data_IF_224678633344
#
_entry.id   IF_224678633344
#
_cell.length_a   1.000
_cell.length_b   1.000
_cell.length_c   1.000
_cell.angle_alpha   90.00
_cell.angle_beta   90.00
_cell.angle_gamma   90.00
#
_symmetry.space_group_name_H-M   'P 1'
#
loop_
_entity.id
_entity.type
_entity.pdbx_description
1 polymer ?
#
# COMPACT_ATOMS: atom_id res chain seq x y z
N UNK A 1 -9.85 13.91 -33.82
CA UNK A 1 -9.95 14.20 -32.62
C UNK A 1 -10.70 12.75 -32.27
N UNK A 2 -9.88 12.21 -31.02
CA UNK A 2 -10.63 11.83 -30.65
C UNK A 2 -8.87 11.57 -29.31
N UNK A 3 -8.80 12.63 -28.50
CA UNK A 3 -7.77 12.57 -27.37
C UNK A 3 -7.81 11.06 -26.77
N UNK A 4 -6.91 10.28 -27.69
CA UNK A 4 -6.81 8.63 -26.45
C UNK A 4 -5.73 9.09 -25.58
N UNK A 5 -5.90 9.97 -24.22
CA UNK A 5 -5.54 9.95 -22.83
C UNK A 5 -5.29 8.39 -22.77
N UNK A 6 -4.30 7.67 -22.85
CA UNK A 6 -3.97 6.49 -22.53
C UNK A 6 -4.21 6.13 -21.59
N UNK A 7 -5.16 6.11 -20.43
CA UNK A 7 -6.12 5.73 -19.47
C UNK A 7 -6.41 3.99 -19.43
N UNK A 8 -4.94 3.47 -19.28
CA UNK A 8 -5.24 2.37 -18.77
C UNK A 8 -6.91 1.78 -18.26
N UNK A 9 -7.32 0.94 -18.58
CA UNK A 9 -8.98 0.26 -17.93
C UNK A 9 -10.12 1.06 -18.45
N UNK A 10 -10.08 1.76 -19.32
CA UNK A 10 -10.56 2.21 -19.88
C UNK A 10 -12.43 1.24 -21.03
N UNK A 11 -12.10 -0.18 -20.88
CA UNK A 11 -12.17 -1.21 -21.47
C UNK A 11 -13.54 -1.03 -20.99
N UNK A 12 -14.69 -1.90 -21.65
CA UNK A 12 -16.18 -1.93 -21.19
C UNK A 12 -15.76 -2.96 -20.24
N UNK A 13 -16.31 -3.21 -19.22
CA UNK A 13 -16.67 -4.13 -18.06
C UNK A 13 -17.04 -5.54 -18.73
N UNK A 14 -16.85 -6.40 -18.78
CA UNK A 14 -17.45 -7.90 -19.17
C UNK A 14 -17.22 -8.74 -18.11
N UNK A 15 -18.38 -10.22 -17.95
CA UNK A 15 -18.20 -10.86 -17.03
C UNK A 15 -16.88 -11.97 -16.91
N UNK A 16 -16.54 -12.20 -16.10
CA UNK A 16 -15.72 -13.07 -15.90
C UNK A 16 -13.99 -12.24 -16.07
N UNK A 17 -13.78 -10.83 -15.89
CA UNK A 17 -12.87 -9.68 -16.20
C UNK A 17 -12.07 -9.91 -15.17
N UNK A 18 -10.95 -10.25 -14.77
CA UNK A 18 -9.58 -10.50 -14.02
C UNK A 18 -9.13 -9.14 -14.04
N UNK A 19 -9.24 -8.26 -12.69
CA UNK A 19 -8.89 -6.78 -12.89
C UNK A 19 -7.64 -6.97 -11.99
N UNK A 20 -6.82 -6.04 -11.54
CA UNK A 20 -5.26 -5.80 -10.70
C UNK A 20 -4.94 -4.21 -10.86
N UNK A 21 -5.36 -4.08 -9.22
CA UNK A 21 -4.47 -2.51 -9.23
C UNK A 21 -3.10 -1.96 -8.28
N UNK A 22 -2.22 -1.46 -9.23
CA UNK A 22 -1.55 -1.19 -8.74
C UNK A 22 -1.36 0.34 -7.86
N UNK A 23 -1.07 0.12 -6.60
CA UNK A 23 -0.66 1.73 -5.96
C UNK A 23 -0.11 2.04 -5.25
N UNK A 24 0.80 2.89 -5.33
CA UNK A 24 1.97 3.36 -4.89
C UNK A 24 1.85 4.40 -4.23
N UNK A 25 2.53 4.24 -2.73
CA UNK A 25 2.13 5.54 -1.77
C UNK A 25 3.79 5.54 -0.97
N UNK A 26 4.38 7.13 -1.47
CA UNK A 26 5.61 6.89 -0.89
C UNK A 26 5.76 7.59 0.10
N UNK A 27 6.38 7.30 1.31
CA UNK A 27 6.40 8.05 2.59
C UNK A 27 7.89 8.32 3.44
N UNK A 28 7.97 8.97 3.69
CA UNK A 28 9.34 10.01 4.50
C UNK A 28 9.21 9.38 6.03
N UNK A 29 9.94 8.81 6.48
CA UNK A 29 10.58 8.95 7.55
C UNK A 29 10.66 10.22 8.34
N UNK A 30 10.29 10.64 9.04
CA UNK A 30 10.56 12.10 9.91
C UNK A 30 11.44 11.76 10.98
N UNK A 31 10.84 10.86 11.82
CA UNK A 31 11.02 10.77 13.28
C UNK A 31 11.12 9.02 13.13
N UNK A 32 11.96 8.35 13.18
CA UNK A 32 11.89 6.89 13.56
C UNK A 32 11.34 6.01 14.99
N UNK A 33 11.89 6.85 16.24
CA UNK A 33 11.68 6.14 17.37
C UNK A 33 9.69 6.82 17.24
N UNK A 34 9.76 7.97 16.83
CA UNK A 34 8.19 8.56 17.13
C UNK A 34 7.48 7.38 16.21
N UNK A 35 7.88 7.46 15.12
CA UNK A 35 7.07 5.92 14.47
C UNK A 35 6.74 4.52 14.63
N UNK A 36 7.93 4.62 15.38
CA UNK A 36 7.80 2.81 15.94
C UNK A 36 7.06 3.08 17.22
N UNK A 37 6.84 3.95 18.11
CA UNK A 37 6.46 4.02 18.82
C UNK A 37 5.05 3.93 18.65
N UNK A 38 4.29 5.31 18.01
CA UNK A 38 3.29 4.91 17.08
C UNK A 38 2.27 3.89 16.66
N UNK A 39 3.65 3.29 15.59
CA UNK A 39 3.21 1.62 14.87
C UNK A 39 3.33 0.42 15.90
N UNK A 40 3.92 0.22 17.21
CA UNK A 40 3.50 -0.50 18.85
C UNK A 40 2.49 -0.41 19.09
N UNK A 41 1.98 1.39 19.28
CA UNK A 41 0.74 1.25 19.82
C UNK A 41 -0.37 0.77 18.90
N UNK A 42 -0.69 1.24 17.54
CA UNK A 42 -1.21 0.45 16.73
C UNK A 42 -1.39 -0.98 16.84
N UNK A 43 -0.93 -1.69 17.05
CA UNK A 43 -0.26 -3.09 17.18
C UNK A 43 -0.79 -3.69 18.19
N UNK A 44 -0.93 -3.40 19.24
CA UNK A 44 -2.00 -3.58 20.60
C UNK A 44 -3.14 -2.86 20.75
N UNK A 45 -3.74 -1.92 19.63
CA UNK A 45 -4.86 -1.36 19.36
C UNK A 45 -5.26 -2.64 18.24
N UNK A 46 -5.00 -3.44 17.30
CA UNK A 46 -5.18 -4.19 16.29
C UNK A 46 -5.40 -6.12 17.09
N UNK A 47 -4.55 -6.02 18.19
CA UNK A 47 -4.43 -7.43 19.00
C UNK A 47 -4.39 -7.18 20.43
N UNK A 48 -5.96 -6.94 21.43
CA UNK A 48 -6.07 -6.58 22.37
C UNK A 48 -5.55 -8.10 23.51
N UNK A 49 -4.92 -8.13 24.18
CA UNK A 49 -4.32 -8.85 25.24
C UNK A 49 -3.00 -9.13 25.18
N UNK A 50 -2.23 -8.64 23.71
CA UNK A 50 -0.82 -7.93 23.54
C UNK A 50 -0.27 -7.31 24.43
N UNK A 51 1.32 -7.37 25.36
CA UNK A 51 1.83 -7.18 26.13
C UNK A 51 2.54 -5.59 25.35
N UNK A 52 2.98 -4.45 25.83
CA UNK A 52 4.02 -3.63 25.24
C UNK A 52 5.26 -4.29 24.95
N UNK A 53 5.62 -5.58 25.68
CA UNK A 53 7.51 -6.32 25.15
C UNK A 53 6.81 -7.04 24.11
N UNK A 54 5.99 -7.45 23.74
CA UNK A 54 5.18 -8.17 22.91
C UNK A 54 5.10 -7.27 21.55
N UNK A 55 4.40 -6.21 21.81
CA UNK A 55 4.40 -5.35 20.74
C UNK A 55 5.58 -4.45 20.45
N UNK A 56 6.75 -4.35 20.91
CA UNK A 56 8.24 -4.13 20.88
C UNK A 56 8.76 -5.32 20.25
N UNK A 57 8.93 -6.33 20.27
CA UNK A 57 9.36 -7.65 19.78
C UNK A 57 8.94 -7.94 18.36
N UNK A 58 7.46 -7.33 17.80
CA UNK A 58 6.82 -7.78 16.85
C UNK A 58 6.87 -6.52 15.74
N UNK A 59 7.22 -4.96 16.28
CA UNK A 59 7.64 -4.01 15.42
C UNK A 59 8.57 -3.53 15.67
N UNK A 60 9.82 -3.94 15.11
CA UNK A 60 10.66 -3.71 14.93
C UNK A 60 11.71 -3.07 13.43
N UNK A 61 11.00 -2.66 12.60
CA UNK A 61 11.69 -2.20 11.23
C UNK A 61 10.54 -1.57 10.36
N UNK A 62 10.66 -0.65 9.60
CA UNK A 62 10.08 0.10 8.83
C UNK A 62 8.86 -0.82 8.30
N UNK A 63 9.38 -2.15 7.53
CA UNK A 63 8.24 -2.84 7.07
C UNK A 63 6.99 -2.79 8.01
N UNK A 64 7.05 -3.29 9.24
CA UNK A 64 6.35 -4.02 10.42
C UNK A 64 5.82 -2.52 10.54
N UNK A 65 6.31 -1.55 10.95
CA UNK A 65 5.78 -0.13 11.08
C UNK A 65 4.75 0.21 10.14
N UNK A 66 5.07 0.33 9.18
CA UNK A 66 3.88 0.64 8.17
C UNK A 66 2.78 -0.41 8.06
N UNK A 67 2.89 -1.44 7.44
CA UNK A 67 2.09 -2.54 7.52
C UNK A 67 1.14 -2.30 9.08
N UNK A 68 1.66 -2.56 10.02
CA UNK A 68 0.52 -2.41 10.95
C UNK A 68 0.04 -0.76 11.41
N UNK A 69 0.51 -0.07 10.66
CA UNK A 69 -0.05 1.89 10.60
C UNK A 69 -1.27 1.35 9.38
N UNK A 70 -1.20 1.01 8.22
CA UNK A 70 -1.89 0.42 7.04
C UNK A 70 -2.77 -0.05 7.35
N UNK A 71 -2.86 -1.12 8.02
CA UNK A 71 -3.42 -2.29 9.13
C UNK A 71 -4.69 -1.60 9.20
N UNK A 72 -4.25 -0.71 10.68
CA UNK A 72 -4.82 -0.22 11.77
C UNK A 72 -5.81 0.99 10.55
N UNK A 73 -4.99 1.55 9.95
CA UNK A 73 -6.25 2.39 8.83
C UNK A 73 -6.76 1.90 7.99
N UNK A 74 -7.11 0.88 7.78
CA UNK A 74 -8.19 -0.19 7.19
C UNK A 74 -7.74 -0.18 5.71
N UNK A 75 -6.77 0.05 5.11
CA UNK A 75 -6.29 0.23 4.16
C UNK A 75 -5.64 -1.46 3.23
N UNK A 76 -4.94 -2.17 4.12
CA UNK A 76 -4.69 -3.67 3.97
C UNK A 76 -5.19 -4.59 5.09
N UNK A 77 -5.08 -5.55 4.76
CA UNK A 77 -5.44 -6.68 6.24
C UNK A 77 -7.16 -6.94 6.12
N UNK A 78 -7.46 -7.98 6.71
CA UNK A 78 -8.94 -7.88 6.97
C UNK A 78 -9.72 -7.25 7.33
N UNK A 79 -9.50 -6.17 7.91
CA UNK A 79 -10.72 -5.17 7.54
C UNK A 79 -10.63 -4.46 6.28
N UNK A 80 -9.98 -4.72 5.65
CA UNK A 80 -10.06 -4.31 4.15
C UNK A 80 -10.48 -5.37 3.09
N UNK A 81 -10.05 -6.26 3.38
CA UNK A 81 -10.68 -7.05 2.52
C UNK A 81 -12.45 -7.52 2.77
N UNK A 82 -12.72 -7.41 4.13
CA UNK A 82 -13.65 -7.65 4.56
C UNK A 82 -15.16 -6.53 4.05
N UNK A 83 -14.27 -5.04 3.99
CA UNK A 83 -15.53 -4.46 3.04
C UNK A 83 -15.41 -4.59 1.37
N UNK A 84 -14.04 -5.02 0.92
CA UNK A 84 -14.21 -5.37 -0.34
C UNK A 84 -15.32 -6.00 -0.54
N UNK A 85 -15.37 -7.49 0.03
CA UNK A 85 -15.86 -8.70 0.25
C UNK A 85 -17.02 -8.33 0.19
N UNK A 86 -17.95 -6.89 1.04
CA UNK A 86 -18.98 -6.48 0.74
C UNK A 86 -19.97 -5.97 -0.61
N UNK A 87 -19.03 -6.13 -1.08
CA UNK A 87 -19.13 -5.89 -2.81
C UNK A 87 -19.00 -7.43 -3.93
N UNK A 88 -19.27 -8.48 -2.92
CA UNK A 88 -19.47 -10.03 -3.90
C UNK A 88 -21.05 -10.06 -4.32
N UNK A 89 -22.03 -9.53 -3.21
CA UNK A 89 -23.59 -9.30 -4.06
C UNK A 89 -23.58 -8.47 -5.05
N UNK A 90 -22.36 -7.42 -5.35
CA UNK A 90 -22.48 -6.47 -6.39
C UNK A 90 -21.64 -6.82 -7.70
N UNK A 91 -21.52 -8.16 -7.69
CA UNK A 91 -20.51 -8.54 -8.97
C UNK A 91 -19.14 -8.20 -8.70
N UNK A 92 -18.54 -8.10 -7.34
CA UNK A 92 -17.29 -8.10 -7.69
C UNK A 92 -16.77 -8.63 -6.58
N UNK A 93 -15.80 -9.88 -6.94
CA UNK A 93 -14.64 -11.36 -6.17
C UNK A 93 -13.70 -10.46 -5.96
N UNK A 94 -13.25 -10.55 -4.58
CA UNK A 94 -11.97 -10.25 -4.63
C UNK A 94 -11.11 -11.28 -4.32
N UNK A 95 -9.98 -11.20 -5.36
CA UNK A 95 -8.55 -11.46 -5.56
C UNK A 95 -7.59 -12.08 -4.53
N UNK A 96 -6.56 -12.82 -3.95
CA UNK A 96 -5.73 -12.39 -3.13
C UNK A 96 -5.02 -10.78 -3.60
N UNK A 97 -4.27 -10.39 -2.62
CA UNK A 97 -3.26 -9.20 -2.50
C UNK A 97 -1.51 -9.46 -1.98
N UNK A 98 -0.96 -8.94 -2.54
CA UNK A 98 0.26 -8.40 -2.07
C UNK A 98 1.12 -7.03 -1.99
N UNK A 99 1.66 -6.71 -0.88
CA UNK A 99 2.00 -5.64 -0.73
C UNK A 99 3.57 -5.57 -0.71
N UNK A 100 4.83 -4.73 -1.19
CA UNK A 100 6.22 -4.63 -1.04
C UNK A 100 6.24 -3.04 -0.68
N UNK A 101 7.68 -3.29 0.12
CA UNK A 101 8.15 -2.04 1.12
C UNK A 101 9.20 -1.64 0.00
N UNK A 102 9.39 -0.47 -0.81
CA UNK A 102 10.49 -0.21 -1.15
C UNK A 102 11.61 0.90 -0.11
N UNK A 103 12.60 0.18 0.76
CA UNK A 103 13.62 1.25 1.77
C UNK A 103 14.49 1.95 -0.05
N UNK A 104 14.60 3.18 0.75
CA UNK A 104 15.29 4.23 0.24
C UNK A 104 14.94 4.80 -1.34
N UNK A 105 13.80 4.43 -1.66
CA UNK A 105 12.99 4.98 -3.19
C UNK A 105 13.91 5.70 -4.15
N UNK A 106 14.33 5.82 -4.72
CA UNK A 106 15.38 6.42 -6.05
C UNK A 106 14.58 7.60 -6.72
N UNK A 107 13.42 7.19 -6.78
CA UNK A 107 12.75 8.44 -7.31
C UNK A 107 11.15 8.55 -6.85
N UNK A 108 11.20 9.24 -5.84
CA UNK A 108 10.10 9.49 -4.80
C UNK A 108 9.16 10.19 -5.57
N UNK A 109 8.04 9.72 -5.37
CA UNK A 109 6.56 10.65 -6.28
C UNK A 109 6.71 12.03 -5.31
N UNK A 110 6.21 13.16 -5.92
CA UNK A 110 6.52 14.84 -5.71
C UNK A 110 5.26 14.90 -5.16
N UNK A 111 4.80 15.13 -3.54
CA UNK A 111 3.61 15.99 -2.74
C UNK A 111 3.08 17.16 -3.77
N UNK A 112 3.60 17.30 -4.90
CA UNK A 112 3.05 18.74 -5.29
C UNK A 112 2.26 18.16 -7.06
N UNK A 113 1.17 18.52 -7.14
CA UNK A 113 0.33 18.06 -8.16
C UNK A 113 0.41 18.24 -9.25
N UNK A 114 1.70 18.37 -9.91
CA UNK A 114 2.53 17.86 -11.27
C UNK A 114 3.87 17.75 -11.29
N UNK A 115 4.24 17.18 -10.34
CA UNK A 115 5.72 16.60 -9.97
C UNK A 115 6.25 15.76 -10.69
N UNK A 116 4.99 14.47 -11.16
CA UNK A 116 5.19 13.28 -11.60
C UNK A 116 4.56 13.41 -12.88
N UNK A 117 3.49 14.58 -13.25
CA UNK A 117 2.83 14.16 -14.52
C UNK A 117 3.53 13.88 -15.92
N UNK A 118 4.85 14.37 -15.71
CA UNK A 118 6.00 14.67 -16.94
C UNK A 118 7.16 12.93 -16.98
N UNK A 119 6.63 12.11 -16.08
CA UNK A 119 7.23 10.97 -15.85
C UNK A 119 6.71 9.70 -16.91
N UNK A 120 7.89 9.59 -17.59
CA UNK A 120 7.39 8.33 -19.33
C UNK A 120 8.06 7.14 -18.63
N UNK A 121 8.43 6.98 -17.82
CA UNK A 121 8.69 5.74 -17.18
C UNK A 121 7.77 5.08 -16.02
N UNK A 122 7.77 3.67 -16.18
CA UNK A 122 7.25 3.02 -15.12
C UNK A 122 6.92 3.21 -13.60
N UNK A 123 6.19 3.67 -13.36
CA UNK A 123 6.34 4.31 -12.04
C UNK A 123 6.01 3.24 -11.11
N UNK A 124 5.85 2.16 -11.45
CA UNK A 124 5.84 0.69 -10.27
C UNK A 124 7.35 0.15 -10.75
N UNK A 125 7.88 0.36 -11.72
CA UNK A 125 9.03 -0.22 -12.19
C UNK A 125 9.79 -0.35 -10.67
N UNK A 126 10.69 -1.31 -10.62
CA UNK A 126 11.61 -1.10 -8.89
C UNK A 126 12.76 -1.04 -9.85
N UNK A 127 13.79 -0.17 -9.02
CA UNK A 127 15.15 -0.27 -9.47
C UNK A 127 15.88 -1.72 -9.77
N UNK A 128 16.77 -1.63 -10.73
CA UNK A 128 17.21 -3.11 -10.70
C UNK A 128 17.57 -3.33 -9.93
N UNK A 129 17.99 -5.05 -9.48
CA UNK A 129 18.55 -5.23 -7.94
C UNK A 129 19.91 -5.18 -8.03
N UNK A 130 20.55 -4.23 -7.42
CA UNK A 130 22.44 -4.35 -6.91
C UNK A 130 22.67 -5.43 -6.29
N UNK A 131 23.28 -6.48 -7.56
CA UNK A 131 23.83 -7.54 -7.01
C UNK A 131 24.71 -7.21 -6.12
N UNK A 132 24.66 -7.25 -4.76
CA UNK A 132 25.94 -7.34 -4.02
C UNK A 132 26.20 -8.95 -3.25
#
# INVERSE_FOLDING_TARGET
MADDDGVIGNDPLVDGMRLSVRLRRDFTVTDADRLLATARRAYCELNPGTSVDEANDMVTCAADALFVILEQAGLLGDAADERLAGHASNGLVTGGWRAQIVLNEPHPLSPRPRGDCLRGDDVFALPPDDDH
#
